data_IF_362844433179
#
_entry.id   IF_362844433179
#
_cell.length_a   1.000
_cell.length_b   1.000
_cell.length_c   1.000
_cell.angle_alpha   90.00
_cell.angle_beta   90.00
_cell.angle_gamma   90.00
#
_symmetry.space_group_name_H-M   'P 1'
#
loop_
_entity.id
_entity.type
_entity.pdbx_description
1 polymer ?
#
# COMPACT_ATOMS: atom_id res chain seq x y z
N UNK A 1 15.48 20.77 -21.19
CA UNK A 1 14.51 20.82 -19.68
C UNK A 1 13.07 20.57 -20.07
N UNK A 2 12.74 19.41 -19.67
CA UNK A 2 11.33 18.81 -19.67
C UNK A 2 10.20 19.47 -18.54
N UNK A 3 9.99 20.87 -18.74
CA UNK A 3 8.91 20.84 -17.61
C UNK A 3 8.18 19.96 -16.59
N UNK A 4 8.50 19.96 -15.41
CA UNK A 4 7.94 19.33 -14.24
C UNK A 4 6.46 19.60 -14.13
N UNK A 5 5.89 18.75 -14.32
CA UNK A 5 4.58 18.34 -14.15
C UNK A 5 3.67 18.99 -13.05
N UNK A 6 3.13 19.74 -13.03
CA UNK A 6 2.20 20.73 -11.73
C UNK A 6 1.42 20.15 -11.14
N UNK A 7 1.99 19.67 -9.51
CA UNK A 7 0.63 19.11 -8.94
C UNK A 7 -0.65 20.08 -8.92
N UNK A 8 -1.28 19.00 -8.96
CA UNK A 8 -3.27 19.30 -8.89
C UNK A 8 -3.71 18.85 -7.85
N UNK A 9 -4.61 20.06 -6.89
CA UNK A 9 -5.40 19.23 -5.79
C UNK A 9 -6.37 18.66 -6.48
N UNK A 10 -7.42 18.28 -7.72
CA UNK A 10 -8.02 17.73 -7.93
C UNK A 10 -7.75 16.34 -8.30
N UNK A 11 -6.55 16.13 -8.54
CA UNK A 11 -5.73 14.91 -8.80
C UNK A 11 -5.97 13.83 -7.25
N UNK A 12 -6.27 12.55 -7.17
CA UNK A 12 -6.51 11.54 -6.42
C UNK A 12 -4.86 11.15 -5.99
N UNK A 13 -4.83 10.88 -4.98
CA UNK A 13 -3.20 10.45 -4.39
C UNK A 13 -2.45 9.46 -5.43
N UNK A 14 -3.38 8.51 -5.66
CA UNK A 14 -3.15 7.58 -6.79
C UNK A 14 -2.56 8.46 -8.80
N UNK A 15 -2.96 8.80 -8.58
CA UNK A 15 -2.96 9.65 -9.68
C UNK A 15 -1.94 10.62 -9.95
N UNK A 16 -1.59 11.40 -8.61
CA UNK A 16 -0.02 11.87 -8.19
C UNK A 16 0.97 11.21 -8.25
N UNK A 17 0.45 9.99 -7.43
CA UNK A 17 1.96 8.71 -7.64
C UNK A 17 2.19 8.58 -8.57
N UNK A 18 1.39 8.44 -9.99
CA UNK A 18 1.60 7.95 -11.10
C UNK A 18 2.07 9.19 -11.98
N UNK A 19 1.64 9.93 -11.85
CA UNK A 19 2.73 11.23 -12.58
C UNK A 19 4.13 11.56 -12.06
N UNK A 20 3.84 11.65 -10.85
CA UNK A 20 5.58 11.24 -9.89
C UNK A 20 6.31 10.47 -10.98
N UNK A 21 6.27 9.26 -11.06
CA UNK A 21 6.62 8.07 -11.52
C UNK A 21 6.84 8.42 -13.24
N UNK A 22 5.99 8.91 -13.96
CA UNK A 22 6.10 9.21 -15.05
C UNK A 22 7.05 10.12 -15.81
N UNK A 23 7.13 11.88 -14.26
CA UNK A 23 7.77 12.73 -14.42
C UNK A 23 9.65 12.10 -13.64
N UNK A 24 9.89 11.37 -13.23
CA UNK A 24 10.94 10.92 -12.72
C UNK A 24 10.96 9.81 -13.19
N UNK A 25 11.18 9.24 -14.16
CA UNK A 25 11.63 7.80 -14.45
C UNK A 25 13.00 7.02 -13.75
N UNK A 26 12.85 6.16 -13.43
CA UNK A 26 14.15 5.02 -13.31
C UNK A 26 14.68 4.42 -14.60
N UNK A 27 15.85 4.85 -15.46
CA UNK A 27 16.00 4.25 -16.69
C UNK A 27 17.20 3.56 -16.38
N UNK A 28 17.56 3.02 -15.30
CA UNK A 28 18.35 1.63 -14.81
C UNK A 28 17.14 0.61 -13.91
N UNK A 29 18.10 -0.45 -13.91
CA UNK A 29 17.71 -1.79 -12.55
C UNK A 29 17.28 -1.36 -11.71
N UNK A 30 18.07 -0.72 -11.35
CA UNK A 30 18.10 0.25 -9.78
C UNK A 30 17.87 1.79 -9.48
N UNK A 31 17.31 2.06 -8.62
CA UNK A 31 17.18 3.72 -8.24
C UNK A 31 18.12 3.61 -7.85
N UNK A 32 18.72 5.13 -7.78
CA UNK A 32 20.04 5.84 -7.90
C UNK A 32 19.71 6.78 -6.60
N UNK A 33 20.70 7.24 -5.70
CA UNK A 33 20.28 8.23 -4.58
C UNK A 33 19.59 9.72 -5.12
N UNK A 34 19.67 9.90 -6.72
CA UNK A 34 19.52 11.25 -7.14
C UNK A 34 18.17 11.03 -7.14
N UNK A 35 17.77 9.50 -7.81
CA UNK A 35 16.18 9.33 -8.01
C UNK A 35 15.47 9.26 -7.15
N UNK A 36 15.85 9.00 -6.01
CA UNK A 36 15.36 8.39 -4.87
C UNK A 36 15.13 10.15 -3.96
N UNK A 37 15.98 11.30 -4.66
CA UNK A 37 15.99 12.33 -3.67
C UNK A 37 14.73 12.74 -4.79
N UNK A 38 14.79 13.01 -6.02
CA UNK A 38 13.88 13.68 -7.10
C UNK A 38 12.29 13.42 -6.35
N UNK A 39 12.13 11.91 -6.18
CA UNK A 39 11.11 11.48 -6.46
C UNK A 39 10.10 11.94 -4.84
N UNK A 40 11.22 11.86 -3.75
CA UNK A 40 10.68 12.50 -2.48
C UNK A 40 10.64 13.55 -2.77
N UNK A 41 11.26 14.72 -2.68
CA UNK A 41 10.93 16.44 -3.10
C UNK A 41 9.52 16.72 -3.96
N UNK A 42 9.20 15.58 -5.34
CA UNK A 42 7.52 15.79 -5.79
C UNK A 42 6.85 15.36 -4.75
N UNK A 43 6.80 14.11 -4.06
CA UNK A 43 5.70 13.17 -2.59
C UNK A 43 5.28 14.90 -1.52
N UNK A 44 6.86 15.45 -1.43
CA UNK A 44 6.98 16.40 -0.07
C UNK A 44 5.86 17.60 -1.08
N UNK A 45 6.07 18.01 -2.10
CA UNK A 45 5.51 18.85 -2.65
C UNK A 45 3.99 18.12 -3.14
N UNK A 46 3.86 17.22 -3.33
CA UNK A 46 2.22 16.65 -3.87
C UNK A 46 1.09 16.65 -2.43
N UNK A 47 2.59 16.26 -1.05
CA UNK A 47 1.49 16.44 0.32
C UNK A 47 1.09 18.43 0.95
N UNK A 48 2.12 18.88 0.48
CA UNK A 48 2.42 20.21 0.92
C UNK A 48 1.20 21.22 0.24
N UNK A 49 0.94 20.71 -1.17
CA UNK A 49 -0.31 21.24 -2.02
C UNK A 49 -1.61 20.55 -1.77
N UNK A 50 -1.97 19.67 -1.21
CA UNK A 50 -3.00 19.47 -0.10
C UNK A 50 -2.97 20.00 1.08
N UNK A 51 -1.98 20.52 1.92
CA UNK A 51 -2.36 20.72 3.07
C UNK A 51 -1.84 19.48 4.11
N UNK A 52 -1.35 18.30 3.73
CA UNK A 52 -0.69 17.64 4.74
C UNK A 52 0.11 17.70 5.23
N UNK A 53 0.18 17.17 6.41
CA UNK A 53 1.47 17.66 7.47
C UNK A 53 1.90 16.28 8.20
N UNK A 54 2.84 16.34 8.01
CA UNK A 54 3.63 14.49 8.70
C UNK A 54 3.06 15.26 10.09
N UNK A 55 2.91 13.76 10.24
CA UNK A 55 2.18 13.25 11.60
C UNK A 55 3.71 12.23 12.31
N UNK A 56 3.27 11.41 13.14
CA UNK A 56 3.94 10.49 13.54
C UNK A 56 4.34 9.73 13.00
N UNK A 57 5.94 9.44 12.62
CA UNK A 57 6.93 8.33 11.41
C UNK A 57 6.11 6.85 12.48
N UNK A 58 5.49 6.18 11.70
CA UNK A 58 5.37 4.90 11.94
C UNK A 58 4.84 4.11 10.58
N UNK A 59 4.90 2.70 10.77
CA UNK A 59 4.65 2.10 10.07
C UNK A 59 3.48 1.76 9.27
N UNK A 60 3.03 1.59 8.17
CA UNK A 60 2.08 1.54 6.83
C UNK A 60 2.11 0.31 6.24
N UNK A 61 1.12 -0.53 6.29
CA UNK A 61 0.59 -1.35 5.62
C UNK A 61 -0.33 -1.41 4.38
N UNK A 62 -0.07 -1.79 3.40
CA UNK A 62 -0.92 -2.07 2.21
C UNK A 62 -1.71 -2.99 1.26
N UNK A 63 -2.67 -3.11 0.59
CA UNK A 63 -3.13 -3.81 -0.18
C UNK A 63 -2.89 -3.02 -1.48
N UNK A 64 -2.25 -3.27 -2.67
CA UNK A 64 -1.94 -2.89 -3.81
C UNK A 64 -2.90 -3.92 -5.00
N UNK A 65 -3.45 -2.96 -5.69
CA UNK A 65 -4.76 -3.25 -6.57
C UNK A 65 -4.15 -4.49 -7.71
N UNK A 66 -3.02 -5.06 -7.16
CA UNK A 66 -2.38 -5.96 -7.66
C UNK A 66 -2.42 -7.20 -7.06
N UNK A 67 -2.72 -7.03 -6.00
CA UNK A 67 -2.88 -8.00 -4.45
C UNK A 67 -1.53 -7.97 -4.05
N UNK A 68 -0.60 -7.63 -4.46
CA UNK A 68 0.32 -7.36 -3.46
C UNK A 68 0.02 -6.77 -2.26
N UNK A 69 0.85 -7.25 -1.15
CA UNK A 69 1.00 -6.34 -0.05
C UNK A 69 2.09 -5.68 0.42
N UNK A 70 2.56 -4.88 0.44
CA UNK A 70 3.55 -3.74 0.92
C UNK A 70 3.43 -3.02 2.39
N UNK A 71 4.62 -2.57 2.51
CA UNK A 71 4.70 -1.63 3.90
C UNK A 71 5.71 -0.61 4.09
N UNK A 72 5.75 0.41 4.57
CA UNK A 72 6.22 1.40 3.75
C UNK A 72 6.26 2.34 5.70
N UNK A 73 7.41 3.17 5.85
CA UNK A 73 7.41 4.28 7.29
C UNK A 73 7.26 5.10 6.32
N UNK A 74 6.52 5.85 7.19
CA UNK A 74 5.80 7.72 6.44
C UNK A 74 5.17 8.08 7.79
N UNK A 75 4.75 9.54 7.50
CA UNK A 75 4.41 9.76 8.52
C UNK A 75 2.88 10.27 8.47
N UNK A 76 2.10 9.98 7.34
CA UNK A 76 0.38 9.86 7.07
C UNK A 76 0.17 8.56 5.98
N UNK A 77 -0.79 8.03 6.27
CA UNK A 77 -1.97 7.24 5.38
C UNK A 77 -1.08 7.57 4.26
N UNK A 78 -1.94 9.37 3.78
CA UNK A 78 -1.28 9.65 2.25
C UNK A 78 -0.28 9.93 1.66
N UNK A 79 1.22 9.90 2.70
CA UNK A 79 2.24 10.01 2.12
C UNK A 79 2.38 8.16 2.28
N UNK A 80 2.03 7.80 2.22
CA UNK A 80 1.87 5.86 2.30
C UNK A 80 1.52 5.45 0.91
N UNK A 81 0.40 6.39 0.53
CA UNK A 81 -0.22 5.62 -0.63
C UNK A 81 0.53 6.31 -1.69
N UNK A 82 1.21 7.62 -1.36
CA UNK A 82 1.89 8.35 -2.44
C UNK A 82 3.54 7.49 -2.82
N UNK A 83 3.90 6.78 -1.97
CA UNK A 83 5.33 6.35 -1.92
C UNK A 83 5.16 4.95 -2.60
N UNK A 84 4.14 4.29 -2.12
CA UNK A 84 3.83 3.04 -2.34
C UNK A 84 3.20 2.91 -3.82
N UNK A 85 2.43 4.13 -4.78
CA UNK A 85 2.28 3.82 -5.71
C UNK A 85 2.92 4.52 -6.62
N UNK A 86 4.02 5.46 -6.42
CA UNK A 86 5.31 5.80 -6.75
C UNK A 86 6.66 4.84 -7.04
N UNK A 87 6.86 4.30 -5.64
CA UNK A 87 7.84 3.11 -5.92
C UNK A 87 7.70 1.30 -6.70
N UNK A 88 6.62 1.47 -6.57
CA UNK A 88 5.33 -0.41 -6.71
C UNK A 88 4.99 0.30 -8.33
N UNK A 89 4.27 1.02 -8.47
CA UNK A 89 4.14 1.62 -9.97
C UNK A 89 2.47 0.84 -9.86
N UNK A 90 1.64 0.67 -9.07
CA UNK A 90 0.49 -0.05 -9.00
C UNK A 90 0.14 0.55 -7.63
N UNK A 91 -1.40 1.11 -7.91
CA UNK A 91 -1.42 2.11 -6.81
C UNK A 91 -2.62 1.25 -5.68
N UNK A 92 -2.63 1.70 -4.31
CA UNK A 92 -3.12 0.86 -3.47
C UNK A 92 -4.23 0.59 -3.67
N UNK A 93 -5.13 -0.47 -3.22
CA UNK A 93 -6.53 -0.94 -2.73
C UNK A 93 -7.04 -0.53 -1.72
N UNK A 94 -6.29 -0.65 -0.39
CA UNK A 94 -6.19 0.07 0.80
C UNK A 94 -4.67 0.36 1.24
N UNK A 95 -4.52 1.66 2.25
CA UNK A 95 -3.42 1.55 3.09
C UNK A 95 -4.02 1.36 4.91
N UNK A 96 -3.21 0.94 5.69
CA UNK A 96 -3.84 1.19 7.57
C UNK A 96 -2.46 1.80 8.12
N UNK A 97 -2.29 2.39 8.91
CA UNK A 97 -1.45 2.81 9.97
C UNK A 97 -1.37 1.10 10.53
N UNK A 98 -0.05 0.87 10.95
CA UNK A 98 0.44 -0.52 11.51
C UNK A 98 1.50 -0.35 12.16
N UNK A 99 1.68 -0.02 13.59
CA UNK A 99 2.95 0.87 13.70
C UNK A 99 3.61 -0.19 14.20
N UNK A 100 2.92 -1.66 14.59
CA UNK A 100 3.71 -2.70 15.08
C UNK A 100 3.87 -3.46 14.16
N UNK A 101 3.75 -3.49 12.98
CA UNK A 101 3.80 -4.50 11.68
C UNK A 101 2.54 -5.40 11.78
N UNK A 102 2.04 -5.78 12.81
CA UNK A 102 0.82 -6.72 13.27
C UNK A 102 0.02 -7.01 11.95
N UNK A 103 -0.32 -6.48 11.13
CA UNK A 103 -1.32 -6.87 10.44
C UNK A 103 -0.60 -7.31 9.21
N UNK A 104 0.81 -6.81 8.73
CA UNK A 104 2.05 -6.84 7.72
C UNK A 104 2.22 -8.87 8.36
N UNK A 105 2.86 -8.99 9.05
CA UNK A 105 3.42 -10.36 9.81
C UNK A 105 2.00 -11.07 9.65
N UNK A 106 0.63 -11.15 9.36
CA UNK A 106 -0.47 -11.92 9.20
C UNK A 106 -0.66 -12.56 7.95
N UNK A 107 0.10 -11.44 7.05
CA UNK A 107 0.46 -11.91 5.22
C UNK A 107 1.47 -12.53 5.20
N UNK A 108 2.81 -12.01 5.92
CA UNK A 108 4.45 -12.98 5.99
C UNK A 108 4.82 -13.03 7.82
N UNK A 109 4.35 -14.47 8.56
CA UNK A 109 4.62 -14.81 9.44
C UNK A 109 5.93 -14.45 9.60
N UNK A 110 6.98 -14.95 8.73
CA UNK A 110 8.41 -14.86 9.11
C UNK A 110 8.63 -13.52 9.20
N UNK A 111 8.49 -12.07 9.17
CA UNK A 111 9.15 -10.92 9.10
C UNK A 111 9.56 -10.58 7.87
N UNK A 112 10.64 -11.40 7.42
CA UNK A 112 11.16 -11.10 5.89
C UNK A 112 10.93 -11.77 4.97
N UNK A 113 10.24 -11.01 4.04
CA UNK A 113 10.02 -11.72 3.02
C UNK A 113 11.04 -12.41 1.70
N UNK A 114 10.46 -13.69 1.92
CA UNK A 114 11.86 -14.12 0.58
C UNK A 114 11.05 -14.30 -0.70
N UNK A 115 12.22 -14.76 -1.80
CA UNK A 115 11.74 -13.93 -2.72
C UNK A 115 10.55 -14.90 -3.55
N UNK A 116 10.21 -15.93 -3.15
CA UNK A 116 8.69 -16.59 -3.60
C UNK A 116 7.51 -15.70 -2.70
N UNK A 117 7.51 -14.90 -1.51
CA UNK A 117 6.61 -14.25 -0.74
C UNK A 117 6.84 -12.68 -1.44
N UNK A 118 8.02 -12.15 -2.07
CA UNK A 118 7.72 -11.34 -2.92
C UNK A 118 6.69 -11.09 -4.32
N UNK A 119 6.30 -12.28 -4.80
CA UNK A 119 5.79 -12.19 -5.69
C UNK A 119 4.35 -12.83 -5.38
N UNK A 120 3.78 -12.97 -4.07
CA UNK A 120 2.97 -13.07 -3.43
C UNK A 120 1.40 -12.55 -3.56
N UNK A 121 0.51 -12.88 -4.50
CA UNK A 121 -0.54 -11.96 -4.22
C UNK A 121 -1.98 -13.00 -3.52
N UNK A 122 -2.61 -11.64 -2.51
CA UNK A 122 -3.87 -11.92 -1.78
C UNK A 122 -4.88 -11.22 -2.44
N UNK A 123 -5.77 -12.32 -2.51
CA UNK A 123 -7.62 -11.35 -2.93
C UNK A 123 -7.34 -9.67 -2.68
N UNK A 124 -8.22 -8.95 -3.60
CA UNK A 124 -8.97 -8.05 -3.14
C UNK A 124 -10.01 -7.50 -1.97
N UNK A 125 -9.77 -7.58 -0.51
CA UNK A 125 -10.74 -6.98 0.30
C UNK A 125 -11.13 -5.99 0.89
N UNK A 126 -11.71 -5.68 1.87
CA UNK A 126 -11.82 -4.09 2.91
C UNK A 126 -10.76 -4.30 3.38
N UNK A 127 -9.93 -3.29 3.69
CA UNK A 127 -9.10 -2.71 4.81
C UNK A 127 -9.43 -4.04 6.02
N UNK A 128 -8.58 -4.84 6.45
CA UNK A 128 -8.42 -5.23 7.65
C UNK A 128 -8.10 -4.74 8.49
N UNK A 129 -9.33 -4.55 9.95
CA UNK A 129 -8.77 -4.83 11.41
C UNK A 129 -7.60 -5.19 11.95
N UNK A 130 -6.75 -4.63 12.25
CA UNK A 130 -5.56 -4.81 13.47
C UNK A 130 -6.40 -5.84 14.33
N UNK A 131 -5.56 -6.89 14.26
CA UNK A 131 -5.79 -8.28 15.07
C UNK A 131 -4.86 -7.95 16.86
N UNK A 132 -5.05 -8.12 17.48
CA UNK A 132 -4.68 -7.83 19.47
C UNK A 132 -3.63 -9.43 19.27
N UNK A 133 -3.11 -8.99 20.00
CA UNK A 133 -1.99 -10.37 20.34
C UNK A 133 -2.83 -11.49 20.57
N UNK A 134 -3.65 -12.06 21.11
CA UNK A 134 -4.47 -12.97 21.78
C UNK A 134 -5.87 -13.72 20.18
N UNK A 135 -5.91 -12.94 19.08
CA UNK A 135 -6.69 -13.51 17.86
C UNK A 135 -5.48 -14.76 17.67
N UNK A 136 -6.29 -16.03 17.43
CA UNK A 136 -5.12 -17.18 17.13
C UNK A 136 -4.19 -16.84 15.71
N UNK A 137 -3.54 -17.36 15.49
CA UNK A 137 -2.12 -17.16 14.34
C UNK A 137 -2.86 -18.12 12.99
N UNK A 138 -3.65 -19.03 13.37
CA UNK A 138 -4.13 -19.37 12.28
C UNK A 138 -5.29 -18.92 11.63
N UNK A 139 -5.23 -17.92 10.52
CA UNK A 139 -6.42 -17.74 9.33
C UNK A 139 -5.57 -16.39 8.77
N UNK A 140 -4.83 -17.04 7.78
CA UNK A 140 -5.02 -16.32 6.46
C UNK A 140 -6.00 -16.56 5.09
N UNK A 141 -7.11 -17.69 5.43
CA UNK A 141 -7.74 -18.35 4.49
C UNK A 141 -9.38 -18.76 4.54
N UNK A 142 -9.58 -18.50 6.00
CA UNK A 142 -10.89 -19.45 6.47
C UNK A 142 -12.43 -18.72 6.55
N UNK A 143 -12.02 -17.49 5.56
CA UNK A 143 -13.31 -16.59 5.64
C UNK A 143 -13.92 -15.89 4.31
N UNK A 144 -13.11 -16.13 3.21
CA UNK A 144 -12.57 -15.39 2.04
C UNK A 144 -14.27 -15.89 0.76
N UNK A 145 -14.97 -17.62 1.68
CA UNK A 145 -16.23 -17.98 1.31
C UNK A 145 -16.91 -17.72 2.21
N UNK A 146 -18.10 -17.25 2.03
CA UNK A 146 -19.69 -17.34 3.16
C UNK A 146 -19.59 -19.14 2.76
N UNK A 147 -19.95 -20.15 3.06
CA UNK A 147 -20.04 -21.27 2.43
C UNK A 147 -21.66 -20.91 1.51
N UNK A 148 -21.49 -21.82 0.22
CA UNK A 148 -22.63 -21.70 -0.51
C UNK A 148 -23.83 -21.72 0.43
N UNK A 149 -25.17 -20.75 0.35
CA UNK A 149 -25.96 -21.31 0.78
C UNK A 149 -27.06 -22.52 0.28
N UNK A 150 -26.54 -23.71 0.41
CA UNK A 150 -27.04 -24.91 0.35
C UNK A 150 -28.16 -25.59 1.31
N UNK A 151 -28.89 -25.04 1.43
CA UNK A 151 -30.35 -25.71 2.21
C UNK A 151 -31.86 -25.37 1.58
N UNK A 152 -32.27 -26.00 0.41
CA UNK A 152 -33.15 -26.67 0.12
C UNK A 152 -34.31 -26.92 2.14
N UNK A 153 -35.25 -26.46 1.68
CA UNK A 153 -36.36 -26.72 2.74
C UNK A 153 -37.52 -27.10 1.99
N UNK A 154 -37.51 -27.90 1.83
CA UNK A 154 -39.15 -28.79 1.52
C UNK A 154 -39.74 -28.89 3.01
N UNK A 155 -40.85 -28.21 2.81
CA UNK A 155 -41.63 -28.40 3.86
C UNK A 155 -43.00 -27.28 3.31
N UNK A 156 -44.17 -27.54 3.15
CA UNK A 156 -44.79 -29.12 2.93
C UNK A 156 -45.96 -28.59 1.47
#
# INVERSE_FOLDING_TARGET
>A
MNARPDPSAGESLGEAGERIRSAAPILGDRATDDDCRIRRAMIDEALAVRGIHPGAHEWHTALLVDGHVAGVWVNSVEEAELELTVWWGTRCHWVTVDPQCLLFHEYFPKGKRSAAEAERRFPLAPPRALRDRFAPADSLLDGIWPPSASTTSVAR
#
